data_IF_958166106181
#
_entry.id   IF_958166106181
#
_cell.length_a   1.000
_cell.length_b   1.000
_cell.length_c   1.000
_cell.angle_alpha   90.00
_cell.angle_beta   90.00
_cell.angle_gamma   90.00
#
_symmetry.space_group_name_H-M   'P 1'
#
loop_
_entity.id
_entity.type
_entity.pdbx_description
1 polymer ?
#
# COMPACT_ATOMS: atom_id res chain seq x y z
N UNK A 1 -45.70 27.47 -5.93
CA UNK A 1 -46.93 26.85 -5.68
C UNK A 1 -47.15 25.72 -6.22
N UNK A 2 -47.48 24.40 -5.86
CA UNK A 2 -48.00 23.54 -6.67
C UNK A 2 -47.26 21.80 -5.81
N UNK A 3 -48.43 21.46 -5.19
CA UNK A 3 -48.67 20.76 -3.87
C UNK A 3 -49.68 19.86 -4.43
N UNK A 4 -48.75 18.10 -4.20
CA UNK A 4 -49.75 16.82 -4.17
C UNK A 4 -48.84 15.93 -3.47
N UNK A 5 -49.42 15.47 -1.97
CA UNK A 5 -50.42 14.24 -1.93
C UNK A 5 -49.08 13.04 -2.15
N UNK A 6 -48.82 12.27 -1.04
CA UNK A 6 -49.19 11.79 -0.09
C UNK A 6 -49.19 10.38 -0.21
N UNK A 7 -49.11 8.63 0.03
CA UNK A 7 -49.49 7.53 0.74
C UNK A 7 -48.61 6.24 0.46
N UNK A 8 -48.15 5.44 0.85
CA UNK A 8 -47.20 4.67 2.28
C UNK A 8 -47.33 3.83 2.63
N UNK A 9 -47.00 3.16 3.60
CA UNK A 9 -46.02 2.10 3.33
C UNK A 9 -46.31 0.56 3.31
N UNK A 10 -45.48 -0.06 3.00
CA UNK A 10 -45.99 -1.93 3.07
C UNK A 10 -45.27 -2.35 4.16
N UNK A 11 -45.84 -2.78 5.37
CA UNK A 11 -45.39 -3.70 6.06
C UNK A 11 -45.48 -5.45 5.63
N UNK A 12 -44.80 -6.27 5.31
CA UNK A 12 -44.51 -7.73 5.37
C UNK A 12 -43.62 -8.28 6.68
N UNK A 13 -44.46 -8.75 7.46
CA UNK A 13 -43.70 -9.18 8.66
C UNK A 13 -43.63 -10.95 8.13
N UNK A 14 -42.52 -11.60 8.96
CA UNK A 14 -43.06 -13.28 9.42
C UNK A 14 -42.57 -13.96 8.65
N UNK A 15 -41.87 -15.08 8.68
CA UNK A 15 -41.80 -16.35 9.22
C UNK A 15 -40.46 -17.17 10.07
N UNK A 16 -40.70 -17.36 11.39
CA UNK A 16 -39.89 -18.24 11.84
C UNK A 16 -39.54 -19.26 11.61
N UNK A 17 -38.66 -20.31 11.36
CA UNK A 17 -37.94 -21.30 10.14
C UNK A 17 -37.62 -21.98 11.32
N UNK A 18 -37.67 -22.92 12.01
CA UNK A 18 -36.98 -23.95 13.33
C UNK A 18 -36.42 -24.68 12.92
N UNK A 19 -35.27 -25.17 14.08
CA UNK A 19 -34.93 -26.73 13.78
C UNK A 19 -33.84 -26.97 12.86
N UNK A 20 -32.83 -27.64 13.19
CA UNK A 20 -32.64 -29.08 14.30
C UNK A 20 -30.84 -29.12 14.16
N UNK A 21 -30.45 -29.36 15.23
CA UNK A 21 -29.44 -29.49 15.63
C UNK A 21 -28.47 -30.40 15.25
N UNK A 22 -27.66 -30.70 14.65
CA UNK A 22 -26.81 -31.49 13.95
C UNK A 22 -25.30 -31.46 14.67
N UNK A 23 -25.24 -31.99 16.03
CA UNK A 23 -23.79 -32.16 16.72
C UNK A 23 -23.68 -33.61 16.34
N UNK A 24 -22.56 -34.02 15.95
CA UNK A 24 -22.46 -35.35 15.85
C UNK A 24 -21.38 -36.29 14.97
N UNK A 25 -21.16 -34.89 13.77
CA UNK A 25 -20.03 -35.18 12.28
C UNK A 25 -18.68 -34.91 13.07
N UNK A 26 -18.37 -33.38 13.23
CA UNK A 26 -17.16 -32.52 13.76
C UNK A 26 -16.42 -33.57 14.39
N UNK A 27 -15.84 -33.81 15.39
CA UNK A 27 -14.95 -34.10 16.30
C UNK A 27 -14.38 -35.42 15.53
N UNK A 28 -14.61 -36.01 14.59
CA UNK A 28 -14.02 -37.49 14.28
C UNK A 28 -12.82 -36.64 12.55
N UNK A 29 -13.40 -35.34 11.64
CA UNK A 29 -12.54 -34.57 10.92
C UNK A 29 -11.78 -33.93 11.62
N UNK A 30 -11.92 -33.55 12.85
CA UNK A 30 -10.90 -32.49 13.47
C UNK A 30 -10.02 -33.39 14.24
N UNK A 31 -9.91 -34.93 14.27
CA UNK A 31 -8.49 -35.09 14.72
C UNK A 31 -7.88 -35.87 13.02
N UNK A 32 -8.72 -35.90 12.50
CA UNK A 32 -7.94 -36.39 11.05
C UNK A 32 -6.38 -35.50 10.51
N UNK A 33 -6.94 -34.41 10.73
CA UNK A 33 -6.59 -33.15 10.23
C UNK A 33 -5.00 -32.78 10.95
N UNK A 34 -5.34 -33.43 12.02
CA UNK A 34 -3.46 -32.93 13.12
C UNK A 34 -2.74 -34.12 13.03
N UNK A 35 -3.59 -35.33 12.11
CA UNK A 35 -2.29 -36.35 12.26
C UNK A 35 -1.73 -36.04 10.47
N UNK A 36 -2.47 -35.01 9.62
CA UNK A 36 -1.67 -34.90 7.99
C UNK A 36 -1.09 -33.54 8.48
N UNK A 37 -0.64 -32.99 9.15
CA UNK A 37 0.20 -31.70 9.60
C UNK A 37 1.16 -32.05 10.40
N UNK A 38 1.80 -33.23 10.81
CA UNK A 38 3.03 -33.98 11.54
C UNK A 38 3.96 -34.02 10.44
N UNK A 39 3.77 -34.72 9.03
CA UNK A 39 4.90 -35.41 7.99
C UNK A 39 5.30 -34.31 7.26
N UNK A 40 5.87 -33.23 7.32
CA UNK A 40 6.36 -32.83 6.34
C UNK A 40 7.81 -31.64 7.29
N UNK A 41 8.41 -32.18 8.14
CA UNK A 41 9.27 -32.05 8.65
C UNK A 41 10.39 -32.48 8.18
N UNK A 42 11.06 -32.46 7.21
CA UNK A 42 12.34 -33.37 6.22
C UNK A 42 12.76 -32.53 5.40
N UNK A 43 13.82 -32.18 5.84
CA UNK A 43 15.24 -31.60 5.00
C UNK A 43 15.19 -31.08 3.59
N UNK A 44 15.93 -29.70 4.03
CA UNK A 44 16.82 -28.91 2.44
C UNK A 44 18.21 -29.00 3.51
N UNK A 45 19.15 -29.49 3.54
CA UNK A 45 20.59 -29.36 3.73
C UNK A 45 20.99 -28.44 2.51
N UNK A 46 21.45 -27.87 2.87
CA UNK A 46 23.11 -27.34 2.03
C UNK A 46 23.11 -25.90 1.61
N UNK A 47 23.76 -25.17 1.98
CA UNK A 47 24.94 -23.93 1.23
C UNK A 47 24.32 -22.96 0.60
N UNK A 48 25.34 -21.51 1.36
CA UNK A 48 25.54 -20.73 1.15
C UNK A 48 24.85 -19.46 1.65
N UNK A 49 26.07 -18.68 2.04
CA UNK A 49 26.93 -17.26 1.89
C UNK A 49 25.94 -15.63 2.25
N UNK A 50 27.00 -15.09 2.66
CA UNK A 50 26.31 -13.53 2.83
C UNK A 50 25.93 -13.42 4.00
N UNK A 51 26.47 -13.72 5.25
CA UNK A 51 26.10 -12.05 6.21
C UNK A 51 27.02 -11.21 5.77
N UNK A 52 25.30 -10.07 5.05
CA UNK A 52 26.11 -9.19 4.83
C UNK A 52 25.34 -8.25 6.46
N UNK A 53 26.61 -7.79 7.27
CA UNK A 53 26.16 -7.00 8.60
C UNK A 53 25.94 -5.59 7.53
N UNK A 54 24.57 -5.65 7.46
CA UNK A 54 23.70 -3.96 7.56
C UNK A 54 23.61 -3.53 8.41
N UNK A 55 24.74 -2.74 8.71
CA UNK A 55 24.80 -2.13 9.81
C UNK A 55 23.57 -0.74 9.91
N UNK A 56 22.66 -1.25 10.13
CA UNK A 56 21.11 -0.34 10.03
C UNK A 56 21.43 0.50 11.24
N UNK A 57 22.30 1.60 11.19
CA UNK A 57 22.17 2.65 11.59
C UNK A 57 21.23 3.61 11.83
N UNK A 58 20.72 3.51 13.00
CA UNK A 58 20.14 4.90 13.31
C UNK A 58 18.24 4.59 13.12
N UNK A 59 16.60 4.67 13.56
CA UNK A 59 16.70 5.81 14.65
C UNK A 59 15.60 5.95 15.43
N UNK A 60 15.73 5.90 16.21
CA UNK A 60 14.35 5.67 17.72
C UNK A 60 13.71 7.02 16.86
N UNK A 61 12.62 7.22 16.44
CA UNK A 61 11.64 8.14 16.76
C UNK A 61 10.45 7.72 15.54
N UNK A 62 9.41 7.15 16.42
CA UNK A 62 7.91 7.35 15.78
C UNK A 62 7.21 5.92 16.40
N UNK A 63 7.04 5.58 17.60
CA UNK A 63 6.24 4.50 17.74
C UNK A 63 4.36 4.61 17.04
N UNK A 64 5.10 4.75 15.86
CA UNK A 64 3.96 4.77 14.77
C UNK A 64 4.42 3.75 13.65
N UNK A 65 4.11 2.42 13.37
CA UNK A 65 4.57 1.74 12.24
C UNK A 65 4.49 2.82 11.20
N UNK A 66 5.68 2.26 10.11
CA UNK A 66 5.78 2.58 8.58
C UNK A 66 4.58 2.24 7.67
N UNK A 67 3.86 3.03 7.03
CA UNK A 67 2.56 2.68 6.50
C UNK A 67 2.93 2.19 5.23
N UNK A 68 3.33 2.96 4.57
CA UNK A 68 4.06 2.68 2.98
C UNK A 68 5.02 3.50 2.70
N UNK A 69 5.36 3.38 1.63
CA UNK A 69 7.05 4.30 1.14
C UNK A 69 6.91 4.41 -0.42
N UNK A 70 7.00 5.66 -0.72
CA UNK A 70 6.81 5.94 -2.10
C UNK A 70 8.32 6.74 -2.38
N UNK A 71 9.00 6.13 -3.46
CA UNK A 71 9.88 5.97 -4.28
C UNK A 71 9.65 6.74 -5.49
N UNK A 72 10.54 7.52 -5.88
CA UNK A 72 10.48 8.17 -7.58
C UNK A 72 12.22 8.23 -7.45
N UNK A 73 12.17 7.62 -9.11
CA UNK A 73 14.06 7.34 -9.52
C UNK A 73 14.72 8.78 -9.58
N UNK A 74 13.80 9.99 -9.70
CA UNK A 74 14.62 11.16 -10.19
C UNK A 74 14.89 10.60 -11.43
N UNK A 75 15.37 12.15 -11.96
CA UNK A 75 15.97 12.00 -13.52
C UNK A 75 17.47 12.92 -13.90
N UNK A 76 18.06 13.11 -14.83
CA UNK A 76 19.13 14.16 -14.76
C UNK A 76 19.21 15.33 -14.37
N UNK A 77 17.74 15.93 -13.87
CA UNK A 77 17.77 17.08 -13.78
C UNK A 77 17.48 17.28 -12.14
N UNK A 78 17.09 16.00 -11.51
CA UNK A 78 16.54 16.13 -9.94
C UNK A 78 17.26 14.48 -9.47
N UNK A 79 17.13 14.92 -7.98
CA UNK A 79 17.45 13.91 -7.50
C UNK A 79 16.44 12.67 -7.62
N UNK A 80 16.75 11.22 -7.27
CA UNK A 80 15.63 10.35 -7.03
C UNK A 80 15.48 10.89 -5.25
N UNK A 81 14.41 10.40 -4.91
CA UNK A 81 13.78 10.34 -3.09
C UNK A 81 12.68 9.23 -2.76
N UNK A 82 12.82 9.15 -1.61
CA UNK A 82 12.05 7.97 -0.87
C UNK A 82 11.49 9.29 0.01
N UNK A 83 10.17 8.65 0.17
CA UNK A 83 9.25 9.53 0.83
C UNK A 83 8.50 8.28 2.09
N UNK A 84 8.96 8.10 3.11
CA UNK A 84 8.17 7.08 4.14
C UNK A 84 7.41 7.97 4.88
N UNK A 85 5.64 7.37 5.06
CA UNK A 85 4.85 8.17 5.23
C UNK A 85 4.35 6.17 6.78
N UNK A 86 4.06 7.62 7.74
CA UNK A 86 3.80 6.86 9.04
C UNK A 86 2.44 6.47 9.22
N UNK A 87 1.62 5.49 9.96
CA UNK A 87 0.76 5.50 10.23
C UNK A 87 -0.22 6.34 10.79
N UNK A 88 0.69 7.31 11.93
CA UNK A 88 0.28 8.61 11.95
C UNK A 88 0.02 9.95 10.99
N UNK A 89 0.39 9.43 10.36
CA UNK A 89 0.38 10.82 9.19
C UNK A 89 1.47 11.73 9.31
N UNK A 90 2.42 11.47 9.81
CA UNK A 90 3.58 12.18 9.88
C UNK A 90 4.83 11.00 8.76
N UNK A 91 5.63 11.84 7.93
CA UNK A 91 6.14 11.69 7.45
C UNK A 91 8.22 11.63 6.99
N UNK A 92 8.50 10.96 6.28
CA UNK A 92 10.04 11.10 6.48
C UNK A 92 10.69 11.17 4.96
N UNK A 93 11.30 12.31 4.31
CA UNK A 93 11.57 12.44 2.66
C UNK A 93 13.17 12.87 2.73
N UNK A 94 13.89 11.60 2.11
CA UNK A 94 15.05 11.77 1.69
C UNK A 94 15.28 11.65 -0.10
N UNK A 95 16.61 12.37 -0.08
CA UNK A 95 16.48 12.16 -1.47
C UNK A 95 17.99 11.42 -1.41
N UNK A 96 18.26 11.23 -2.65
CA UNK A 96 19.48 10.38 -3.20
C UNK A 96 20.85 10.97 -3.21
N UNK A 97 20.64 12.63 -3.53
CA UNK A 97 21.34 13.20 -3.49
C UNK A 97 21.57 14.72 -2.76
N UNK A 98 22.29 15.55 -1.59
CA UNK A 98 21.22 16.42 -0.98
C UNK A 98 22.51 17.66 -1.53
N UNK A 99 22.39 18.71 -0.82
CA UNK A 99 23.10 19.83 -1.12
C UNK A 99 22.19 20.65 -2.23
N UNK A 100 23.09 22.21 -2.94
CA UNK A 100 22.85 22.92 -3.89
C UNK A 100 23.65 22.20 -5.41
N UNK A 101 22.13 22.17 -6.20
CA UNK A 101 22.65 21.56 -7.56
C UNK A 101 22.54 22.61 -8.42
N UNK A 102 22.41 22.37 -9.66
CA UNK A 102 22.39 23.49 -10.62
C UNK A 102 20.96 23.99 -10.82
N UNK A 103 20.18 22.73 -10.28
CA UNK A 103 18.73 22.72 -10.55
C UNK A 103 18.06 22.89 -8.94
N UNK A 104 18.59 23.35 -8.04
CA UNK A 104 17.96 23.46 -6.95
C UNK A 104 18.29 22.80 -5.98
N UNK A 105 18.03 23.31 -4.61
CA UNK A 105 18.53 22.62 -3.52
C UNK A 105 17.56 21.75 -2.80
N UNK A 106 18.12 20.69 -2.44
CA UNK A 106 17.88 18.87 -1.79
C UNK A 106 18.12 18.93 -0.43
N UNK A 107 17.01 18.84 0.06
CA UNK A 107 17.16 18.66 1.52
C UNK A 107 16.57 17.60 1.92
N UNK A 108 16.91 16.50 3.04
CA UNK A 108 15.99 16.00 3.85
C UNK A 108 15.00 16.62 4.35
N UNK A 109 13.50 16.26 4.35
CA UNK A 109 12.52 16.85 5.34
C UNK A 109 12.16 15.38 5.96
N UNK A 110 11.09 16.78 7.17
CA UNK A 110 10.77 15.73 8.12
C UNK A 110 8.94 16.21 8.34
N UNK A 111 8.32 15.65 7.96
CA UNK A 111 6.69 16.00 7.93
C UNK A 111 5.87 15.67 9.09
N UNK A 112 5.32 16.93 10.00
CA UNK A 112 4.75 16.42 11.31
C UNK A 112 3.05 15.47 11.45
N UNK A 113 3.24 14.58 12.27
CA UNK A 113 1.61 13.82 12.61
C UNK A 113 0.67 14.55 11.45
N UNK A 114 -0.52 13.52 11.30
CA UNK A 114 -1.51 14.45 10.81
C UNK A 114 -1.42 15.47 9.15
N UNK A 115 -0.04 15.71 8.68
CA UNK A 115 -0.02 16.31 7.62
C UNK A 115 -0.52 15.54 6.06
N UNK A 116 -0.47 13.63 6.35
CA UNK A 116 -0.90 13.13 5.13
C UNK A 116 -2.17 12.70 5.59
N UNK A 117 -2.88 12.30 4.28
CA UNK A 117 -4.35 11.99 4.24
C UNK A 117 -4.46 10.28 4.74
N UNK A 118 -3.77 9.95 5.84
CA UNK A 118 -3.51 8.54 5.97
C UNK A 118 -4.91 7.82 6.10
N UNK A 119 -6.08 7.95 6.24
CA UNK A 119 -7.08 6.98 6.15
C UNK A 119 -7.63 6.47 4.95
N UNK A 120 -7.35 7.59 4.03
CA UNK A 120 -7.95 7.54 2.32
C UNK A 120 -6.98 6.96 2.06
N UNK A 121 -5.39 7.06 2.33
CA UNK A 121 -4.56 6.47 1.83
C UNK A 121 -4.66 4.71 2.04
N UNK A 122 -4.72 4.40 3.73
CA UNK A 122 -5.49 3.13 3.98
C UNK A 122 -6.62 2.25 2.56
N UNK A 123 -7.46 3.34 2.74
CA UNK A 123 -8.65 2.66 2.06
C UNK A 123 -8.46 2.51 0.84
N UNK A 124 -7.44 3.41 0.16
CA UNK A 124 -6.94 3.22 -1.40
C UNK A 124 -5.71 1.52 -1.12
N UNK A 125 -5.23 1.96 -0.78
CA UNK A 125 -4.25 0.73 -0.53
C UNK A 125 -5.18 -1.16 -0.36
N UNK A 126 -5.86 -0.87 0.42
CA UNK A 126 -7.10 -2.11 0.80
C UNK A 126 -7.19 -2.58 -0.34
N UNK A 127 -8.22 -1.55 -0.89
CA UNK A 127 -8.87 -1.46 -2.06
C UNK A 127 -8.11 -1.83 -3.26
N UNK A 128 -6.93 -1.78 -3.47
CA UNK A 128 -5.95 -2.19 -4.43
C UNK A 128 -5.03 -3.38 -3.61
N UNK A 129 -5.02 -4.06 -3.03
CA UNK A 129 -4.68 -4.87 -1.91
C UNK A 129 -3.52 -5.27 -2.24
N UNK A 130 -3.00 -6.31 -3.31
CA UNK A 130 -1.45 -6.37 -3.09
C UNK A 130 -0.98 -5.53 -4.49
N UNK A 131 -0.21 -4.53 -4.22
CA UNK A 131 0.34 -2.95 -4.84
C UNK A 131 0.98 -3.93 -6.34
N UNK A 132 1.87 -5.05 -6.01
CA UNK A 132 2.56 -5.64 -6.91
C UNK A 132 1.79 -6.53 -8.35
N UNK A 133 0.71 -6.49 -7.92
CA UNK A 133 -0.37 -6.73 -9.10
C UNK A 133 -0.87 -5.61 -9.86
N UNK A 134 -0.64 -4.36 -9.97
CA UNK A 134 -1.23 -3.60 -10.23
C UNK A 134 -0.12 -3.54 -11.70
N UNK A 135 -0.58 -3.66 -13.24
CA UNK A 135 -0.57 -3.84 -13.92
C UNK A 135 1.05 -2.52 -14.71
N UNK A 136 1.71 -3.60 -15.10
CA UNK A 136 3.47 -2.67 -15.57
C UNK A 136 2.55 -2.47 -17.18
N UNK A 137 2.35 -0.71 -17.06
CA UNK A 137 2.51 -0.70 -18.68
C UNK A 137 3.27 0.27 -18.77
N UNK A 138 3.57 0.16 -20.67
CA UNK A 138 4.82 0.37 -20.99
C UNK A 138 4.26 1.66 -21.63
N UNK A 139 4.85 3.05 -20.79
CA UNK A 139 4.65 4.42 -20.82
C UNK A 139 6.07 4.96 -22.03
N UNK A 140 5.53 5.91 -22.72
CA UNK A 140 7.23 6.16 -23.44
C UNK A 140 7.39 7.67 -22.71
N UNK A 141 8.66 7.62 -21.83
CA UNK A 141 9.35 8.10 -21.37
C UNK A 141 10.60 8.63 -21.69
N UNK A 142 11.34 10.03 -21.97
CA UNK A 142 12.65 10.60 -21.85
C UNK A 142 13.83 9.29 -21.04
N UNK A 143 14.58 8.62 -22.25
CA UNK A 143 16.10 8.52 -21.19
C UNK A 143 16.42 9.19 -20.04
N UNK A 144 16.37 10.68 -20.82
CA UNK A 144 17.21 11.69 -19.67
C UNK A 144 15.85 12.34 -18.35
N UNK A 145 14.73 12.21 -19.28
CA UNK A 145 14.03 13.32 -18.33
C UNK A 145 12.77 12.36 -17.41
N UNK A 146 12.21 11.15 -18.25
CA UNK A 146 11.85 10.56 -17.12
C UNK A 146 12.00 9.92 -16.11
N UNK A 147 11.30 9.53 -15.09
CA UNK A 147 10.99 9.58 -13.51
C UNK A 147 10.28 8.38 -13.77
N UNK A 148 10.05 7.61 -12.88
CA UNK A 148 9.10 6.31 -12.07
C UNK A 148 9.13 6.95 -11.13
N UNK A 149 7.50 6.56 -10.67
CA UNK A 149 7.09 6.19 -8.75
C UNK A 149 6.30 5.47 -8.99
N UNK A 150 6.98 4.22 -7.76
CA UNK A 150 6.34 3.56 -6.78
C UNK A 150 6.03 3.61 -5.37
N UNK A 151 4.86 2.83 -5.25
CA UNK A 151 4.34 2.90 -3.70
C UNK A 151 4.67 1.61 -3.30
N UNK A 152 5.64 1.20 -1.91
CA UNK A 152 5.40 -0.03 -1.66
C UNK A 152 4.44 0.37 -0.30
N UNK A 153 3.80 -1.28 -0.11
CA UNK A 153 3.04 -1.34 0.68
C UNK A 153 3.10 -3.19 1.06
N UNK A 154 3.15 -3.07 2.59
CA UNK A 154 2.87 -4.40 2.97
C UNK A 154 4.14 -5.56 2.55
N UNK A 155 5.82 -4.95 2.30
CA UNK A 155 6.22 -5.62 1.89
C UNK A 155 6.72 -6.01 -0.08
N UNK A 156 5.15 -5.21 -0.55
CA UNK A 156 4.75 -5.29 -1.87
C UNK A 156 5.79 -4.08 -2.56
N UNK A 157 5.83 -4.25 -4.00
CA UNK A 157 6.17 -2.71 -4.54
C UNK A 157 5.70 -3.05 -6.00
N UNK A 158 4.98 -1.99 -6.40
CA UNK A 158 4.39 -1.11 -7.61
C UNK A 158 4.79 -1.10 -8.74
N UNK A 159 4.24 -1.34 -9.61
CA UNK A 159 4.26 -0.66 -11.14
C UNK A 159 4.86 1.10 -11.12
N UNK A 160 4.99 0.83 -12.05
CA UNK A 160 5.53 2.76 -11.95
C UNK A 160 3.92 3.29 -12.30
N UNK A 161 3.27 3.71 -11.28
CA UNK A 161 2.12 4.55 -11.12
C UNK A 161 1.90 5.90 -11.80
N UNK A 162 3.24 6.41 -12.74
CA UNK A 162 2.99 7.10 -13.41
C UNK A 162 3.29 6.77 -14.93
N UNK A 163 2.73 5.74 -15.07
CA UNK A 163 2.62 4.61 -16.38
C UNK A 163 0.78 4.44 -16.45
N UNK A 164 0.23 4.44 -15.54
CA UNK A 164 -1.47 4.14 -15.15
C UNK A 164 -2.40 5.40 -16.13
N UNK A 165 -3.02 4.75 -16.78
CA UNK A 165 -3.72 5.58 -17.98
C UNK A 165 -5.47 4.79 -17.78
N UNK A 166 -6.20 5.81 -18.36
CA UNK A 166 -7.71 5.40 -18.80
C UNK A 166 -8.22 4.22 -18.88
N UNK A 167 -7.05 2.96 -19.31
CA UNK A 167 -7.28 1.29 -19.53
C UNK A 167 -7.02 0.81 -18.09
N UNK A 168 -6.99 1.53 -17.07
CA UNK A 168 -6.18 0.77 -15.92
C UNK A 168 -8.14 0.75 -14.84
N UNK A 169 -7.53 0.01 -14.07
CA UNK A 169 -9.31 0.06 -13.02
C UNK A 169 -9.08 1.05 -12.33
N UNK A 170 -10.25 1.62 -11.38
CA UNK A 170 -10.55 3.09 -11.13
C UNK A 170 -9.58 3.01 -9.75
N UNK A 171 -9.44 1.75 -9.50
CA UNK A 171 -8.92 1.96 -8.01
C UNK A 171 -7.47 1.80 -8.22
N UNK A 172 -6.73 1.88 -9.01
CA UNK A 172 -5.16 1.86 -9.32
C UNK A 172 -5.04 3.12 -9.53
N UNK A 173 -6.55 4.06 -10.04
CA UNK A 173 -6.49 5.75 -10.49
C UNK A 173 -6.32 6.49 -9.19
N UNK A 174 -7.43 5.84 -8.50
CA UNK A 174 -7.31 6.72 -7.26
C UNK A 174 -6.18 6.50 -6.06
N UNK A 175 -5.43 5.24 -6.17
CA UNK A 175 -4.07 5.25 -5.64
C UNK A 175 -3.05 6.25 -6.81
N UNK A 176 -2.63 6.21 -8.11
CA UNK A 176 -2.15 6.78 -8.36
C UNK A 176 -2.39 8.45 -8.08
N UNK A 177 -3.29 8.92 -8.21
CA UNK A 177 -4.01 10.11 -7.62
C UNK A 177 -3.93 10.67 -6.28
N UNK A 178 -4.32 10.18 -5.20
CA UNK A 178 -3.43 9.81 -3.99
C UNK A 178 -2.04 9.94 -3.61
N UNK A 179 -1.36 9.00 -4.67
CA UNK A 179 0.40 9.41 -4.10
C UNK A 179 0.84 10.53 -4.73
N UNK A 180 -0.08 11.54 -5.98
CA UNK A 180 0.37 12.46 -6.50
C UNK A 180 -0.01 13.24 -5.75
N UNK A 181 -1.58 13.86 -4.85
CA UNK A 181 -1.65 14.63 -3.63
C UNK A 181 -0.60 14.41 -2.69
N UNK A 182 -0.11 13.30 -2.39
CA UNK A 182 0.91 13.73 -1.30
C UNK A 182 2.08 14.17 -1.78
N UNK A 183 2.47 14.11 -3.26
CA UNK A 183 3.92 14.49 -3.53
C UNK A 183 3.87 15.88 -4.08
N UNK A 184 2.47 16.86 -3.94
CA UNK A 184 2.00 17.76 -4.06
C UNK A 184 2.26 18.67 -2.77
N UNK A 185 2.71 17.78 -1.52
CA UNK A 185 2.74 18.61 -0.23
C UNK A 185 4.48 18.35 -0.14
N UNK A 186 5.30 17.73 -1.03
CA UNK A 186 6.72 17.94 -0.05
C UNK A 186 7.58 18.64 -0.98
N UNK A 187 6.74 19.45 -2.08
CA UNK A 187 7.08 20.21 -3.15
C UNK A 187 7.27 21.82 -2.31
#
# INVERSE_FOLDING_TARGET
MSVHHINTPGHRSFLPGRRVLWIGGTTIVLLLVIIVASMSIGRITAMSAFDTTSKGHGSGAATGGSLATITNSGSTNTPGYTLIIHSDGSGSLSYTQKGRTHFGTYQDKTFPAGTFAIQQLHTVLQAVGDVSKIPRRGCLKSASFGTSTTITYQGKTSSDLTCLGSQDTRTHLDLKDMVQQMLAKIK
#
